data_IF_088273610771
#
_entry.id   IF_088273610771
#
_cell.length_a   1.000
_cell.length_b   1.000
_cell.length_c   1.000
_cell.angle_alpha   90.00
_cell.angle_beta   90.00
_cell.angle_gamma   90.00
#
_symmetry.space_group_name_H-M   'P 1'
#
loop_
_entity.id
_entity.type
_entity.pdbx_description
1 polymer ?
#
# COMPACT_ATOMS: atom_id res chain seq x y z
N UNK A 1 -9.63 13.49 7.03
CA UNK A 1 -8.89 12.84 6.84
C UNK A 1 -8.20 11.49 7.00
N UNK A 2 -7.26 12.11 7.74
CA UNK A 2 -6.13 11.39 8.75
C UNK A 2 -6.48 10.83 10.06
N UNK A 3 -7.51 11.66 10.74
CA UNK A 3 -8.41 11.03 11.85
C UNK A 3 -8.33 9.69 11.73
N UNK A 4 -9.35 9.55 10.51
CA UNK A 4 -10.59 8.00 9.98
C UNK A 4 -9.46 7.43 9.99
N UNK A 5 -8.26 7.97 9.14
CA UNK A 5 -6.96 6.74 8.66
C UNK A 5 -6.84 6.05 9.64
N UNK A 6 -6.08 6.78 11.04
CA UNK A 6 -5.37 7.04 11.93
C UNK A 6 -6.03 5.75 13.06
N UNK A 7 -7.20 6.02 13.01
CA UNK A 7 -8.58 5.06 13.33
C UNK A 7 -8.24 3.95 12.98
N UNK A 8 -8.47 3.50 11.80
CA UNK A 8 -8.64 2.02 11.26
C UNK A 8 -7.33 1.35 11.51
N UNK A 9 -5.94 2.27 10.98
CA UNK A 9 -4.86 1.83 11.63
C UNK A 9 -4.82 0.92 12.78
N UNK A 10 -5.61 1.82 13.71
CA UNK A 10 -5.32 1.58 15.12
C UNK A 10 -5.88 0.14 15.39
N UNK A 11 -7.11 0.15 14.80
CA UNK A 11 -8.33 -0.94 14.84
C UNK A 11 -7.49 -2.02 14.23
N UNK A 12 -6.83 -1.93 12.93
CA UNK A 12 -6.81 -2.96 12.45
C UNK A 12 -5.14 -3.85 13.20
N UNK A 13 -4.49 -3.01 13.62
CA UNK A 13 -3.38 -3.30 14.39
C UNK A 13 -3.39 -3.80 15.70
N UNK A 14 -4.46 -3.52 16.38
CA UNK A 14 -4.75 -3.83 17.93
C UNK A 14 -5.92 -5.27 17.67
N UNK A 15 -6.28 -5.63 16.76
CA UNK A 15 -7.79 -6.43 17.14
C UNK A 15 -7.31 -7.32 15.51
N UNK A 16 -6.85 -6.78 14.41
CA UNK A 16 -7.08 -7.89 13.09
C UNK A 16 -8.43 -7.49 12.21
N UNK A 17 -9.23 -6.26 12.78
CA UNK A 17 -10.29 -5.54 12.36
C UNK A 17 -9.91 -5.82 11.02
N UNK A 18 -11.01 -6.87 9.98
CA UNK A 18 -10.65 -6.78 8.89
C UNK A 18 -12.03 -5.88 7.73
N UNK A 19 -12.71 -5.13 8.86
CA UNK A 19 -13.53 -4.20 7.75
C UNK A 19 -12.82 -2.76 7.82
N UNK A 20 -11.50 -2.17 9.11
CA UNK A 20 -10.76 -1.43 9.05
C UNK A 20 -9.50 -2.04 8.05
N UNK A 21 -9.25 -2.83 7.69
CA UNK A 21 -8.41 -3.53 6.73
C UNK A 21 -8.76 -2.74 5.43
N UNK A 22 -10.21 -3.44 4.98
CA UNK A 22 -10.79 -3.27 3.78
C UNK A 22 -10.95 -1.61 3.68
N UNK A 23 -11.00 -0.83 4.35
CA UNK A 23 -11.70 1.26 4.59
C UNK A 23 -10.18 1.20 4.50
N UNK A 24 -9.01 0.74 4.81
CA UNK A 24 -7.60 1.46 4.96
C UNK A 24 -7.09 1.37 3.09
N UNK A 25 -7.33 -0.14 2.80
CA UNK A 25 -6.87 -0.43 1.40
C UNK A 25 -7.79 0.05 0.52
N UNK A 26 -8.59 0.79 0.38
CA UNK A 26 -9.83 1.40 -0.45
C UNK A 26 -8.81 2.99 -0.38
N UNK A 27 -8.78 3.73 1.03
CA UNK A 27 -8.52 4.88 0.94
C UNK A 27 -7.19 5.25 0.46
N UNK A 28 -5.96 4.39 0.50
CA UNK A 28 -4.76 4.17 0.56
C UNK A 28 -3.91 3.34 -0.97
N UNK A 29 -4.98 2.81 -1.54
CA UNK A 29 -4.92 2.50 -3.03
C UNK A 29 -4.31 3.64 -3.58
N UNK A 30 -5.01 4.53 -3.77
CA UNK A 30 -4.56 5.37 -5.21
C UNK A 30 -2.93 6.04 -5.10
N UNK A 31 -2.56 5.82 -3.71
CA UNK A 31 -0.38 5.63 -3.34
C UNK A 31 -0.13 4.60 -4.25
N UNK A 32 -0.69 3.67 -4.04
CA UNK A 32 0.25 2.45 -5.07
C UNK A 32 -0.29 2.23 -6.71
N UNK A 33 -1.38 2.62 -6.96
CA UNK A 33 -2.00 2.97 -8.37
C UNK A 33 -0.95 4.12 -8.99
N UNK A 34 -0.66 5.00 -8.55
CA UNK A 34 -0.21 6.31 -8.93
C UNK A 34 1.45 5.71 -9.44
N UNK A 35 2.46 5.08 -8.56
CA UNK A 35 3.28 3.91 -8.67
C UNK A 35 3.03 3.46 -9.75
N UNK A 36 2.92 2.40 -9.91
CA UNK A 36 2.18 1.16 -11.26
C UNK A 36 2.33 2.00 -12.46
N UNK A 37 1.47 3.34 -12.82
CA UNK A 37 1.70 3.90 -13.82
C UNK A 37 2.90 4.72 -14.01
N UNK A 38 4.12 4.67 -13.23
CA UNK A 38 5.09 5.33 -12.89
C UNK A 38 6.25 4.20 -13.44
N UNK A 39 5.94 3.39 -12.89
CA UNK A 39 7.19 2.35 -12.96
C UNK A 39 6.66 1.36 -14.45
N UNK A 40 5.33 1.34 -14.51
CA UNK A 40 5.34 0.36 -15.32
C UNK A 40 4.77 1.09 -17.53
N UNK A 41 5.06 0.79 -17.96
CA UNK A 41 5.10 1.56 -19.51
C UNK A 41 3.45 1.36 -20.10
N UNK A 42 2.89 2.00 -20.62
CA UNK A 42 1.28 1.34 -20.92
C UNK A 42 1.59 0.54 -22.25
N UNK A 43 2.06 0.07 -22.48
CA UNK A 43 2.03 -0.95 -23.62
C UNK A 43 2.51 -2.57 -22.68
N UNK A 44 2.54 -2.45 -21.35
CA UNK A 44 2.99 -3.74 -20.77
C UNK A 44 2.00 -4.09 -19.69
N UNK A 45 0.75 -4.04 -19.95
CA UNK A 45 -0.97 -4.01 -19.26
C UNK A 45 -0.49 -5.70 -17.88
N UNK A 46 0.10 -6.26 -18.57
CA UNK A 46 0.38 -8.08 -17.52
C UNK A 46 1.01 -7.62 -16.63
N UNK A 47 2.09 -6.51 -16.62
CA UNK A 47 2.91 -5.76 -15.44
C UNK A 47 2.27 -5.10 -14.80
N UNK A 48 1.31 -4.28 -15.31
CA UNK A 48 0.95 -3.27 -14.06
C UNK A 48 -0.48 -4.62 -13.10
N UNK A 49 -0.78 -5.17 -14.09
CA UNK A 49 -1.59 -5.80 -13.08
C UNK A 49 -1.00 -6.97 -11.90
N UNK A 50 0.04 -7.67 -12.54
CA UNK A 50 0.95 -8.33 -11.64
C UNK A 50 1.51 -7.78 -10.67
N UNK A 51 2.05 -6.24 -10.58
CA UNK A 51 2.13 -5.25 -9.66
C UNK A 51 0.77 -5.09 -8.54
N UNK A 52 -0.17 -5.06 -9.41
CA UNK A 52 -1.67 -4.92 -8.32
C UNK A 52 -1.60 -5.55 -7.63
N UNK A 53 -2.09 -6.90 -8.36
CA UNK A 53 -2.41 -8.13 -7.41
C UNK A 53 -1.14 -8.44 -6.07
N UNK A 54 0.09 -8.10 -6.57
CA UNK A 54 1.01 -8.84 -5.76
C UNK A 54 1.06 -6.93 -4.93
N UNK A 55 0.76 -5.84 -5.26
CA UNK A 55 0.63 -4.92 -4.32
C UNK A 55 -0.31 -5.08 -3.05
N UNK A 56 -1.66 -5.35 -3.61
CA UNK A 56 -3.07 -5.77 -3.12
C UNK A 56 -2.70 -7.04 -1.83
N UNK A 57 -2.15 -8.04 -2.40
CA UNK A 57 -1.33 -9.37 -1.63
C UNK A 57 -0.58 -8.55 0.00
N UNK A 58 0.09 -7.60 -0.26
CA UNK A 58 1.37 -7.10 0.39
C UNK A 58 0.86 -6.01 1.52
N UNK A 59 -0.28 -5.59 1.11
CA UNK A 59 -0.79 -4.60 2.03
C UNK A 59 -1.35 -5.04 3.30
N UNK A 60 -1.49 -5.44 3.73
CA UNK A 60 -2.05 -5.76 5.07
C UNK A 60 -0.83 -6.04 5.84
N UNK A 61 0.49 -6.38 5.11
CA UNK A 61 1.84 -6.76 6.17
C UNK A 61 2.48 -4.94 5.74
N UNK A 62 2.54 -4.40 4.54
CA UNK A 62 2.90 -3.11 5.24
C UNK A 62 2.43 -2.21 5.75
N UNK A 63 0.79 -2.39 5.81
CA UNK A 63 0.23 -1.03 6.55
C UNK A 63 0.30 -1.70 8.12
N UNK A 64 0.76 -2.94 8.64
CA UNK A 64 0.83 -3.60 10.27
C UNK A 64 2.41 -3.10 10.48
N UNK A 65 2.88 -2.42 9.64
CA UNK A 65 4.47 -2.20 9.73
C UNK A 65 4.38 -0.43 9.65
N UNK A 66 3.41 0.32 9.80
CA UNK A 66 3.40 1.61 9.53
C UNK A 66 3.22 1.70 11.52
N UNK A 67 3.76 2.83 11.77
CA UNK A 67 4.05 3.23 12.98
C UNK A 67 4.22 4.65 13.26
N UNK A 68 2.58 5.19 13.65
CA UNK A 68 2.47 7.03 14.14
C UNK A 68 4.06 7.61 14.57
N UNK A 69 4.57 6.77 15.36
CA UNK A 69 5.23 7.43 16.17
C UNK A 69 6.81 8.08 15.38
N UNK A 70 6.42 7.98 13.85
CA UNK A 70 7.76 8.29 13.23
C UNK A 70 7.39 9.49 12.72
N UNK A 71 6.51 9.87 12.98
CA UNK A 71 5.67 11.16 12.22
C UNK A 71 5.91 11.45 10.86
N UNK A 72 5.89 10.43 10.35
CA UNK A 72 5.59 9.92 8.45
C UNK A 72 4.39 9.91 8.55
N UNK A 73 3.53 10.59 7.38
CA UNK A 73 2.24 10.62 6.90
C UNK A 73 2.45 9.15 6.16
N UNK A 74 1.20 8.58 6.30
CA UNK A 74 0.49 7.08 5.90
C UNK A 74 0.92 7.50 4.29
N UNK A 75 0.76 8.05 3.46
CA UNK A 75 1.05 8.11 1.97
C UNK A 75 2.32 8.01 1.65
N UNK A 76 3.10 8.83 2.49
CA UNK A 76 4.45 8.61 2.34
C UNK A 76 5.29 7.52 2.86
N UNK A 77 5.15 6.73 3.51
CA UNK A 77 5.28 5.30 4.09
C UNK A 77 5.13 4.40 3.36
N UNK A 78 3.47 4.39 2.60
CA UNK A 78 3.30 3.59 1.50
C UNK A 78 4.12 3.70 0.69
N UNK A 79 3.91 5.05 -0.02
CA UNK A 79 4.83 5.45 -1.60
C UNK A 79 6.09 5.20 -1.74
N UNK A 80 7.08 4.84 -0.46
CA UNK A 80 8.12 4.48 -0.70
C UNK A 80 8.66 2.80 -0.20
N UNK A 81 7.43 2.26 0.51
CA UNK A 81 7.46 1.08 0.84
C UNK A 81 6.92 0.37 0.01
N UNK A 82 5.99 0.99 -1.22
CA UNK A 82 5.47 0.02 -2.38
C UNK A 82 6.65 0.48 -3.46
N UNK A 83 7.49 1.59 -3.49
CA UNK A 83 8.37 2.32 -4.56
C UNK A 83 9.07 1.08 -4.25
N UNK A 84 10.10 0.61 -3.61
CA UNK A 84 11.00 -0.61 -3.17
C UNK A 84 10.14 -1.86 -3.52
N UNK A 85 9.25 -2.31 -3.18
CA UNK A 85 8.83 -3.16 -3.63
C UNK A 85 8.30 -4.14 -4.64
N UNK A 86 7.55 -2.82 -5.73
CA UNK A 86 7.08 -2.99 -6.68
C UNK A 86 9.02 -3.19 -7.71
N UNK A 87 9.85 -2.34 -7.29
CA UNK A 87 10.98 -2.40 -7.82
C UNK A 87 11.77 -3.91 -7.99
N UNK A 88 11.55 -4.27 -6.71
CA UNK A 88 12.05 -5.63 -6.25
C UNK A 88 11.42 -6.97 -6.96
N UNK A 89 9.93 -6.86 -7.26
CA UNK A 89 9.07 -7.61 -8.12
C UNK A 89 9.95 -7.55 -9.16
N UNK A 90 9.76 -6.18 -10.24
CA UNK A 90 10.43 -6.10 -10.94
C UNK A 90 11.49 -6.91 -11.91
N UNK A 91 12.66 -6.83 -10.49
CA UNK A 91 13.76 -7.49 -10.75
C UNK A 91 13.92 -9.00 -10.56
N UNK A 92 12.94 -9.20 -10.21
CA UNK A 92 12.94 -10.94 -9.93
C UNK A 92 12.42 -11.24 -10.80
N UNK A 93 12.30 -11.20 -12.13
CA UNK A 93 11.62 -12.11 -13.48
C UNK A 93 12.91 -12.14 -14.02
#
# INVERSE_FOLDING_TARGET
MDEQLMNWIQRFQQTGDHESLLNLRNACWPVAETLIRELVKENEPEKADDLRQKGMERFPFIIGKYRQEVQLPVETFLGNTYRFYFQQVMREK
#
